data_IF_215421069686
#
_entry.id   IF_215421069686
#
_cell.length_a   1.000
_cell.length_b   1.000
_cell.length_c   1.000
_cell.angle_alpha   90.00
_cell.angle_beta   90.00
_cell.angle_gamma   90.00
#
_symmetry.space_group_name_H-M   'P 1'
#
loop_
_entity.id
_entity.type
_entity.pdbx_description
1 polymer ?
#
# COMPACT_ATOMS: atom_id res chain seq x y z
N UNK A 1 13.63 -4.79 14.71
CA UNK A 1 12.21 -4.61 15.12
C UNK A 1 11.22 -3.77 14.50
N UNK A 2 10.04 -3.79 14.85
CA UNK A 2 8.80 -3.03 14.44
C UNK A 2 8.08 -2.43 15.20
N UNK A 3 8.35 -0.64 14.48
CA UNK A 3 7.11 -0.03 15.74
C UNK A 3 6.31 1.03 14.70
N UNK A 4 5.57 1.77 15.59
CA UNK A 4 5.04 2.72 14.63
C UNK A 4 5.82 4.15 14.35
N UNK A 5 5.48 4.64 13.32
CA UNK A 5 6.91 5.44 12.78
C UNK A 5 6.52 6.83 13.55
N UNK A 6 5.11 6.89 13.90
CA UNK A 6 4.89 8.35 14.61
C UNK A 6 5.92 8.59 16.11
N UNK A 7 6.73 6.96 16.64
CA UNK A 7 7.08 7.12 17.90
C UNK A 7 8.48 7.42 17.85
N UNK A 8 8.56 7.56 15.79
CA UNK A 8 10.25 7.86 15.81
C UNK A 8 10.75 9.55 15.88
N UNK A 9 11.50 9.82 16.26
CA UNK A 9 12.06 11.33 16.11
C UNK A 9 11.90 12.24 15.13
N UNK A 10 11.29 13.34 15.39
CA UNK A 10 10.84 14.10 13.97
C UNK A 10 11.61 14.46 12.72
N UNK A 11 13.12 14.18 13.16
CA UNK A 11 14.03 14.54 12.22
C UNK A 11 13.85 13.12 11.17
N UNK A 12 13.92 12.06 11.73
CA UNK A 12 13.71 10.56 10.75
C UNK A 12 11.82 10.39 10.26
N UNK A 13 11.14 11.00 11.08
CA UNK A 13 9.60 10.93 10.53
C UNK A 13 10.18 11.61 9.11
N UNK A 14 10.61 12.72 8.94
CA UNK A 14 11.16 14.01 7.95
C UNK A 14 11.27 13.26 6.95
N UNK A 15 12.90 12.52 7.38
CA UNK A 15 13.45 12.16 6.34
C UNK A 15 12.61 10.75 5.65
N UNK A 16 12.01 9.87 6.14
CA UNK A 16 11.07 9.28 5.97
C UNK A 16 10.29 9.58 4.87
N UNK A 17 9.28 10.51 5.38
CA UNK A 17 8.54 11.19 4.52
C UNK A 17 9.22 11.57 2.91
N UNK A 18 10.19 12.45 2.89
CA UNK A 18 10.83 12.71 1.96
C UNK A 18 11.55 11.51 0.80
N UNK A 19 11.51 10.55 1.39
CA UNK A 19 12.39 9.40 0.82
C UNK A 19 10.99 8.83 0.27
N UNK A 20 10.00 8.63 0.92
CA UNK A 20 8.61 8.17 -0.08
C UNK A 20 8.76 8.77 -0.72
N UNK A 21 8.62 10.08 -0.90
CA UNK A 21 7.90 10.74 -2.43
C UNK A 21 9.08 11.04 -3.10
N UNK A 22 10.76 10.85 -3.05
CA UNK A 22 11.70 10.63 -3.80
C UNK A 22 11.17 9.00 -4.31
N UNK A 23 10.78 7.94 -3.82
CA UNK A 23 10.60 6.96 -4.69
C UNK A 23 9.59 6.58 -5.38
N UNK A 24 8.44 7.53 -4.67
CA UNK A 24 6.93 7.15 -5.93
C UNK A 24 7.24 7.99 -7.24
N UNK A 25 8.48 8.96 -7.36
CA UNK A 25 8.69 9.91 -8.62
C UNK A 25 9.87 9.13 -9.56
N UNK A 26 10.25 7.50 -8.86
CA UNK A 26 11.23 6.89 -9.60
C UNK A 26 10.28 6.30 -10.43
N UNK A 27 10.48 6.39 -11.88
CA UNK A 27 10.04 5.66 -13.03
C UNK A 27 10.14 3.97 -12.86
N UNK A 28 8.83 3.13 -13.15
CA UNK A 28 8.31 1.70 -12.71
C UNK A 28 7.88 1.82 -11.27
N UNK A 29 7.87 3.01 -10.18
CA UNK A 29 7.18 3.12 -9.01
C UNK A 29 6.08 2.39 -9.16
N UNK A 30 4.91 1.53 -7.98
CA UNK A 30 4.55 1.17 -7.69
C UNK A 30 3.23 1.97 -6.52
N UNK A 31 4.39 2.71 -5.90
CA UNK A 31 3.94 3.64 -4.97
C UNK A 31 3.15 5.04 -5.21
N UNK A 32 1.47 5.12 -4.89
CA UNK A 32 1.21 5.99 -5.10
C UNK A 32 1.61 7.72 -5.12
N UNK A 33 1.81 8.41 -6.03
CA UNK A 33 2.58 9.89 -5.26
C UNK A 33 1.80 10.75 -4.54
N UNK A 34 2.01 11.25 -3.41
CA UNK A 34 1.48 11.77 -2.77
C UNK A 34 2.84 12.92 -2.19
N UNK A 35 2.09 14.17 -1.33
CA UNK A 35 2.93 15.21 -1.17
C UNK A 35 3.49 14.85 -0.34
N UNK A 36 4.75 15.11 0.51
CA UNK A 36 5.66 15.46 1.83
C UNK A 36 4.60 15.02 2.79
N UNK A 37 4.12 16.46 3.08
CA UNK A 37 3.17 16.54 4.21
C UNK A 37 1.66 15.60 3.98
N UNK A 38 1.32 14.84 3.16
CA UNK A 38 0.25 13.65 2.82
C UNK A 38 0.82 12.67 3.99
N UNK A 39 1.90 12.64 3.42
CA UNK A 39 2.79 11.20 3.93
C UNK A 39 3.22 11.62 5.22
N UNK A 40 3.69 12.41 5.93
CA UNK A 40 3.91 13.09 7.06
C UNK A 40 2.67 12.83 8.16
N UNK A 41 1.77 13.54 7.76
CA UNK A 41 0.37 13.23 8.49
C UNK A 41 0.05 12.08 8.37
N UNK A 42 0.19 11.29 7.44
CA UNK A 42 -0.28 9.27 7.65
C UNK A 42 0.87 9.10 8.75
N UNK A 43 1.67 9.26 8.68
CA UNK A 43 3.13 9.21 9.63
C UNK A 43 2.74 9.12 11.32
N UNK A 44 2.29 10.52 11.39
CA UNK A 44 1.93 11.24 12.70
C UNK A 44 0.61 10.95 12.95
N UNK A 45 -0.33 9.84 12.21
CA UNK A 45 -1.51 9.66 12.65
C UNK A 45 -1.56 8.08 13.17
N UNK A 46 -0.56 7.66 12.88
CA UNK A 46 0.04 6.26 13.66
C UNK A 46 -0.40 5.23 12.67
N UNK A 47 -1.00 5.59 11.25
CA UNK A 47 -1.16 4.54 10.65
C UNK A 47 -0.38 3.69 9.70
N UNK A 48 1.19 4.40 9.65
CA UNK A 48 2.55 3.63 9.38
C UNK A 48 3.00 2.79 10.36
N UNK A 49 3.44 1.67 9.84
CA UNK A 49 4.75 0.92 10.31
C UNK A 49 5.58 0.75 10.18
N UNK A 50 6.57 0.53 10.61
CA UNK A 50 7.88 0.85 10.45
C UNK A 50 9.14 -0.06 11.04
N UNK A 51 9.88 -0.71 9.79
CA UNK A 51 11.10 -1.73 10.65
C UNK A 51 12.39 -1.03 10.58
N UNK A 52 13.09 -1.73 11.77
CA UNK A 52 13.98 -0.92 11.99
C UNK A 52 14.83 -1.91 11.77
N UNK A 53 16.44 -1.55 11.09
CA UNK A 53 17.43 -2.28 11.26
C UNK A 53 18.26 -1.46 11.07
N UNK A 54 19.69 -2.39 12.68
CA UNK A 54 20.72 -1.41 13.14
C UNK A 54 20.05 0.17 13.69
N UNK A 55 18.68 0.01 14.00
CA UNK A 55 17.98 1.51 14.90
C UNK A 55 17.77 1.96 13.68
N UNK A 56 18.19 2.20 12.01
CA UNK A 56 17.66 3.06 10.94
C UNK A 56 16.15 2.85 10.59
N UNK A 57 15.66 3.18 10.29
CA UNK A 57 14.48 3.11 9.33
C UNK A 57 14.52 2.31 8.18
N UNK A 58 14.25 1.43 7.89
CA UNK A 58 14.69 0.05 6.47
C UNK A 58 13.51 -0.29 5.90
N UNK A 59 12.35 -0.25 5.94
CA UNK A 59 11.40 -0.64 5.36
C UNK A 59 10.00 0.07 5.99
N UNK A 60 9.11 -0.11 4.97
CA UNK A 60 7.25 0.60 5.59
C UNK A 60 6.11 -0.12 5.16
N UNK A 61 5.12 0.18 5.37
CA UNK A 61 3.60 -0.30 5.65
C UNK A 61 2.61 0.66 6.06
N UNK A 62 1.89 1.44 5.52
CA UNK A 62 0.98 2.22 5.59
C UNK A 62 -0.51 0.67 5.99
N UNK A 63 -1.20 1.40 7.24
CA UNK A 63 -2.57 0.65 7.60
C UNK A 63 -3.72 1.85 7.30
N UNK A 64 -4.01 1.99 6.38
CA UNK A 64 -4.42 3.41 5.60
C UNK A 64 -6.72 2.67 6.14
N UNK A 65 -7.25 3.86 7.09
CA UNK A 65 -8.61 3.31 7.23
C UNK A 65 -9.12 3.95 5.57
N UNK A 66 -10.27 2.78 5.54
CA UNK A 66 -11.09 2.95 4.04
C UNK A 66 -12.51 3.89 4.36
N UNK A 67 -12.84 4.71 5.87
CA UNK A 67 -14.20 5.01 6.37
C UNK A 67 -15.09 4.01 6.23
N UNK A 68 -14.87 2.66 6.18
CA UNK A 68 -15.67 1.25 6.88
C UNK A 68 -14.49 0.66 7.83
N UNK A 69 -15.40 0.73 9.38
CA UNK A 69 -14.35 0.25 10.30
C UNK A 69 -14.00 -1.14 9.68
N UNK A 70 -14.70 -2.06 9.51
CA UNK A 70 -14.11 -3.60 9.27
C UNK A 70 -12.98 -3.92 7.65
N UNK A 71 -12.12 -2.70 6.99
CA UNK A 71 -11.48 -2.51 6.23
C UNK A 71 -10.13 -1.75 6.42
N UNK A 72 -9.32 -2.23 6.03
CA UNK A 72 -7.99 -1.27 5.91
C UNK A 72 -7.27 -1.32 4.70
N UNK A 73 -6.82 -0.66 3.82
CA UNK A 73 -5.99 -1.07 2.93
C UNK A 73 -4.70 -0.38 3.29
N UNK A 74 -3.76 -1.81 2.31
CA UNK A 74 -2.43 -2.03 3.18
C UNK A 74 -1.67 -0.99 1.71
N UNK A 75 -1.04 0.14 2.41
CA UNK A 75 -0.58 1.18 1.64
C UNK A 75 1.16 1.33 1.80
N UNK A 76 1.79 2.33 1.03
CA UNK A 76 2.99 2.56 1.26
C UNK A 76 4.20 2.10 1.32
N UNK A 77 4.11 0.59 1.31
CA UNK A 77 5.16 -0.26 1.37
C UNK A 77 6.57 -0.27 0.09
N UNK A 78 7.25 0.40 1.07
CA UNK A 78 8.74 0.39 0.28
C UNK A 78 9.90 -0.04 1.17
N UNK A 79 10.86 -0.40 0.31
CA UNK A 79 12.19 -0.30 1.12
C UNK A 79 12.71 1.25 1.08
N UNK A 80 13.29 1.54 2.27
CA UNK A 80 13.60 2.86 2.42
C UNK A 80 15.18 2.82 2.27
N UNK A 81 16.16 1.32 2.61
CA UNK A 81 17.60 1.25 2.21
C UNK A 81 17.48 0.19 1.50
N UNK A 82 18.49 0.99 0.33
CA UNK A 82 18.91 0.43 -0.82
C UNK A 82 19.50 -1.13 -1.02
N UNK A 83 19.60 -1.49 0.15
CA UNK A 83 21.06 -3.05 -0.22
C UNK A 83 21.09 -3.84 0.31
N UNK A 84 20.55 -4.00 1.96
CA UNK A 84 20.50 -5.27 2.94
C UNK A 84 18.73 -5.74 3.49
N UNK A 85 17.75 -5.03 2.44
CA UNK A 85 16.74 -5.43 3.49
C UNK A 85 16.06 -5.48 2.67
N UNK A 86 15.32 -7.26 2.56
CA UNK A 86 14.45 -8.14 1.93
C UNK A 86 12.95 -7.30 2.80
N UNK A 87 12.19 -6.36 1.74
CA UNK A 87 10.98 -6.32 1.84
C UNK A 87 10.38 -7.52 1.69
N UNK A 88 10.27 -8.83 0.99
CA UNK A 88 9.89 -9.89 1.24
C UNK A 88 9.64 -10.67 2.39
N UNK A 89 10.54 -10.42 3.43
CA UNK A 89 11.32 -10.90 4.43
C UNK A 89 10.31 -10.49 5.74
N UNK A 90 10.38 -8.74 5.90
CA UNK A 90 9.85 -7.88 6.58
C UNK A 90 8.27 -7.55 6.00
N UNK A 91 7.30 -7.62 5.13
CA UNK A 91 5.79 -7.43 5.26
C UNK A 91 5.11 -8.15 5.56
N UNK A 92 5.74 -9.32 5.51
CA UNK A 92 4.94 -10.96 6.30
C UNK A 92 5.02 -10.22 7.51
N UNK A 93 5.61 -9.96 8.21
CA UNK A 93 6.23 -9.43 9.56
C UNK A 93 5.48 -8.70 9.82
N UNK A 94 5.10 -7.10 9.48
CA UNK A 94 5.09 -6.28 9.69
C UNK A 94 3.23 -6.26 9.14
N UNK A 95 2.93 -6.73 8.88
CA UNK A 95 1.33 -7.71 8.30
C UNK A 95 0.75 -8.19 9.98
N UNK A 96 1.84 -9.54 10.35
CA UNK A 96 1.52 -10.17 11.30
C UNK A 96 1.65 -9.21 12.49
N UNK A 97 2.40 -8.54 12.76
CA UNK A 97 2.36 -7.16 13.95
C UNK A 97 1.10 -6.60 13.87
N UNK A 98 0.91 -5.74 12.84
CA UNK A 98 -0.85 -5.23 13.23
C UNK A 98 -2.04 -5.73 13.46
N UNK A 99 -2.05 -6.94 12.94
CA UNK A 99 -2.71 -8.11 13.29
C UNK A 99 -2.71 -8.46 14.45
N UNK A 100 -1.40 -8.60 15.22
CA UNK A 100 -1.53 -8.55 16.56
C UNK A 100 -1.95 -7.70 17.40
N UNK A 101 -1.73 -6.30 17.48
CA UNK A 101 -2.07 -5.15 17.46
C UNK A 101 -3.59 -4.44 17.31
N UNK A 102 -3.86 -5.16 16.74
CA UNK A 102 -5.33 -4.35 15.64
C UNK A 102 -6.53 -5.42 15.99
N UNK A 103 -7.83 -5.05 16.72
CA UNK A 103 -8.73 -5.47 16.81
C UNK A 103 -9.85 -5.07 16.46
N UNK A 104 -9.61 -3.98 15.88
CA UNK A 104 -10.74 -3.11 15.22
C UNK A 104 -11.59 -3.39 13.54
N UNK A 105 -10.32 -3.98 13.24
CA UNK A 105 -10.49 -4.08 11.47
C UNK A 105 -10.72 -5.40 11.23
N UNK A 106 -12.01 -6.14 10.52
CA UNK A 106 -12.22 -7.58 10.04
C UNK A 106 -11.39 -7.82 8.80
N UNK A 107 -10.98 -7.14 8.04
CA UNK A 107 -10.39 -7.84 6.48
C UNK A 107 -8.72 -6.06 6.28
N UNK A 108 -7.55 -6.68 6.39
CA UNK A 108 -6.74 -6.11 5.16
C UNK A 108 -6.30 -6.53 4.14
N UNK A 109 -6.40 -5.22 3.39
CA UNK A 109 -6.51 -5.73 1.76
C UNK A 109 -5.51 -5.20 1.49
N UNK A 110 -4.85 -5.09 0.09
CA UNK A 110 -3.99 -4.62 -0.82
C UNK A 110 -3.78 -4.74 -2.18
N UNK A 111 -3.90 -3.29 -2.57
CA UNK A 111 -3.87 -3.65 -3.90
C UNK A 111 -2.26 -3.28 -5.06
N UNK A 112 -2.45 -4.38 -5.70
CA UNK A 112 -1.10 -4.39 -6.39
C UNK A 112 -1.01 -4.82 -7.89
N UNK A 113 -0.06 -4.36 -8.90
CA UNK A 113 -0.11 -4.55 -10.07
C UNK A 113 1.22 -5.44 -10.23
N UNK A 114 2.04 -5.44 -9.43
CA UNK A 114 3.72 -5.97 -9.04
C UNK A 114 3.49 -7.71 -8.75
N UNK A 115 3.85 -8.19 -9.87
CA UNK A 115 3.68 -10.02 -9.98
C UNK A 115 4.35 -10.41 -8.66
N UNK A 116 5.34 -9.52 -8.50
CA UNK A 116 6.15 -9.90 -7.27
C UNK A 116 6.08 -9.48 -5.50
N UNK A 117 4.65 -8.65 -5.69
CA UNK A 117 3.71 -8.17 -4.20
C UNK A 117 3.06 -9.56 -4.30
N UNK A 118 2.43 -9.68 -5.18
CA UNK A 118 1.70 -11.00 -5.01
C UNK A 118 2.31 -12.33 -4.36
N UNK A 119 3.19 -12.21 -4.81
CA UNK A 119 4.33 -13.41 -3.78
C UNK A 119 4.35 -13.45 -2.80
N UNK A 120 4.54 -11.65 -2.69
CA UNK A 120 4.99 -11.58 -1.23
C UNK A 120 3.74 -12.05 -0.29
N UNK A 121 2.35 -11.07 -0.64
CA UNK A 121 0.99 -10.97 -0.23
C UNK A 121 0.55 -12.64 0.19
N UNK A 122 1.03 -13.18 -0.32
CA UNK A 122 0.02 -14.85 -0.55
C UNK A 122 0.85 -15.49 0.78
N UNK A 123 2.92 -15.41 0.71
CA UNK A 123 3.23 -15.38 2.22
C UNK A 123 2.37 -15.01 3.18
N UNK A 124 2.22 -13.51 3.19
CA UNK A 124 1.73 -12.72 3.89
C UNK A 124 0.09 -13.22 4.61
N UNK A 125 -0.32 -14.55 3.78
CA UNK A 125 -1.53 -15.37 4.47
C UNK A 125 -2.91 -14.20 3.43
N UNK A 126 -2.17 -13.57 2.25
CA UNK A 126 -3.48 -13.11 1.41
C UNK A 126 -3.83 -13.64 0.93
N UNK A 127 -5.38 -13.89 0.64
CA UNK A 127 -5.95 -14.82 -0.94
C UNK A 127 -6.64 -13.86 -1.88
N UNK A 128 -6.34 -14.32 -3.09
CA UNK A 128 -7.34 -13.27 -4.03
C UNK A 128 -9.13 -13.02 -3.78
N UNK A 129 -9.09 -11.73 -4.24
CA UNK A 129 -11.13 -11.11 -4.25
C UNK A 129 -10.85 -10.97 -5.50
N UNK A 130 -11.98 -12.52 -5.48
CA UNK A 130 -11.98 -12.59 -7.36
C UNK A 130 -13.71 -11.76 -7.50
N UNK A 131 -14.71 -11.31 -6.42
CA UNK A 131 -16.30 -11.13 -6.61
C UNK A 131 -15.83 -9.68 -5.78
N UNK A 132 -15.22 -8.30 -6.22
CA UNK A 132 -15.05 -7.11 -5.44
C UNK A 132 -16.75 -6.58 -5.06
N UNK A 133 -17.41 -6.37 -6.11
CA UNK A 133 -18.90 -6.41 -5.99
C UNK A 133 -19.35 -6.82 -4.76
N UNK A 134 -19.21 -7.94 -4.42
CA UNK A 134 -19.67 -8.69 -3.28
C UNK A 134 -18.86 -8.23 -1.78
N UNK A 135 -17.50 -8.20 -2.51
CA UNK A 135 -16.57 -8.60 -0.94
C UNK A 135 -16.50 -6.78 -0.19
N UNK A 136 -16.50 -5.98 -1.38
CA UNK A 136 -16.25 -4.65 -0.71
C UNK A 136 -17.38 -3.88 -0.49
N UNK A 137 -17.88 -3.24 0.62
CA UNK A 137 -18.98 -2.08 0.37
C UNK A 137 -18.72 -0.93 -0.39
N UNK A 138 -19.56 -0.17 -0.36
CA UNK A 138 -19.71 1.16 -1.60
C UNK A 138 -18.13 2.18 -0.55
N UNK A 139 -18.23 2.37 0.32
CA UNK A 139 -17.38 3.23 1.25
C UNK A 139 -16.04 2.67 0.81
N UNK A 140 -15.25 1.54 0.73
CA UNK A 140 -14.47 0.45 0.41
C UNK A 140 -13.77 1.11 -0.82
N UNK A 141 -15.19 0.22 -1.74
CA UNK A 141 -14.64 0.87 -3.25
C UNK A 141 -14.91 2.20 -3.62
N UNK A 142 -14.89 3.67 -3.12
CA UNK A 142 -14.80 4.75 -2.91
C UNK A 142 -13.50 5.08 -2.56
N UNK A 143 -12.89 4.59 -1.55
CA UNK A 143 -11.15 4.82 -0.77
C UNK A 143 -10.98 3.75 -2.44
N UNK A 144 -10.55 2.58 -2.88
CA UNK A 144 -10.08 2.06 -3.28
C UNK A 144 -9.32 2.75 -4.77
N UNK A 145 -10.73 3.20 -4.99
CA UNK A 145 -10.54 3.93 -6.10
C UNK A 145 -10.43 5.78 -6.34
N UNK A 146 -10.04 6.06 -4.88
CA UNK A 146 -10.29 7.44 -5.09
C UNK A 146 -8.34 8.21 -3.78
N UNK A 147 -7.76 7.07 -4.72
CA UNK A 147 -6.21 8.25 -5.18
C UNK A 147 -5.69 8.10 -6.39
N UNK A 148 -5.67 7.38 -7.38
CA UNK A 148 -5.62 6.63 -8.47
C UNK A 148 -5.22 8.17 -9.34
N UNK A 149 -4.06 8.19 -9.87
CA UNK A 149 -4.06 9.77 -10.48
C UNK A 149 -4.25 8.68 -11.85
N UNK A 150 -4.30 10.27 -12.92
CA UNK A 150 -4.57 9.75 -14.14
C UNK A 150 -3.52 8.81 -15.06
N UNK A 151 -2.22 9.46 -14.20
CA UNK A 151 -0.94 8.82 -15.10
C UNK A 151 -0.92 7.27 -14.61
N UNK A 152 -1.18 6.72 -13.75
CA UNK A 152 -1.38 5.48 -13.01
C UNK A 152 -2.38 4.52 -13.23
N UNK A 153 -3.89 5.11 -13.90
CA UNK A 153 -5.11 4.84 -14.16
C UNK A 153 -5.28 4.78 -15.48
N UNK A 154 -4.99 5.00 -16.24
CA UNK A 154 -5.00 5.56 -17.78
C UNK A 154 -6.27 6.82 -17.35
N UNK A 155 -7.01 6.43 -16.48
CA UNK A 155 -8.53 7.49 -16.85
C UNK A 155 -8.22 9.02 -17.37
N UNK A 156 -9.33 9.58 -18.54
CA UNK A 156 -8.83 10.69 -19.19
C UNK A 156 -9.76 11.79 -17.87
N UNK A 157 -10.66 11.63 -17.18
CA UNK A 157 -10.95 12.60 -16.33
C UNK A 157 -11.83 11.95 -14.85
N UNK A 158 -11.08 12.69 -13.95
CA UNK A 158 -10.97 12.23 -12.47
C UNK A 158 -12.08 12.08 -11.89
N UNK A 159 -12.63 11.05 -11.50
CA UNK A 159 -14.02 10.32 -10.71
C UNK A 159 -14.08 9.44 -11.52
N UNK A 160 -14.09 9.13 -12.56
CA UNK A 160 -14.29 7.94 -13.51
C UNK A 160 -14.29 6.79 -13.34
N UNK A 161 -13.65 6.85 -12.35
CA UNK A 161 -13.28 5.37 -11.25
C UNK A 161 -13.89 5.02 -11.07
N UNK A 162 -14.76 5.98 -10.32
CA UNK A 162 -15.86 5.45 -9.13
C UNK A 162 -17.51 4.69 -9.80
N UNK A 163 -17.45 5.10 -11.10
CA UNK A 163 -18.17 4.67 -12.15
C UNK A 163 -17.65 3.50 -12.59
N UNK A 164 -16.70 3.51 -13.00
CA UNK A 164 -15.84 2.47 -13.34
C UNK A 164 -14.60 2.06 -13.40
N UNK A 165 -13.89 1.95 -12.29
CA UNK A 165 -12.57 1.29 -12.16
C UNK A 165 -11.94 0.33 -13.48
N UNK A 166 -10.83 1.35 -14.13
CA UNK A 166 -10.02 0.37 -14.94
C UNK A 166 -8.89 -0.60 -13.87
N UNK A 167 -8.50 -0.17 -12.99
CA UNK A 167 -8.16 -1.37 -11.91
C UNK A 167 -8.94 -2.65 -11.89
N UNK A 168 -9.95 -2.65 -11.72
CA UNK A 168 -11.34 -3.72 -11.77
C UNK A 168 -11.24 -4.45 -13.03
N UNK A 169 -11.69 -3.85 -13.97
CA UNK A 169 -12.08 -3.83 -15.78
C UNK A 169 -10.92 -4.63 -16.10
N UNK A 170 -9.76 -4.28 -15.99
CA UNK A 170 -8.57 -4.79 -16.73
C UNK A 170 -8.14 -3.99 -17.84
N UNK A 171 -8.93 -2.50 -18.17
CA UNK A 171 -8.46 -2.20 -19.40
C UNK A 171 -7.30 -0.98 -19.04
N UNK A 172 -6.67 -1.18 -17.22
CA UNK A 172 -5.17 -0.93 -17.13
C UNK A 172 -4.09 -0.96 -18.04
N UNK A 173 -3.79 0.13 -19.13
CA UNK A 173 -2.36 0.23 -20.33
C UNK A 173 -1.53 0.13 -19.18
N UNK A 174 -0.69 -0.66 -18.84
CA UNK A 174 0.66 -0.39 -18.25
C UNK A 174 1.75 0.43 -19.44
N UNK A 175 2.28 1.08 -19.24
CA UNK A 175 3.36 1.77 -20.00
C UNK A 175 4.28 0.48 -19.83
N UNK A 176 4.39 -0.72 -21.08
CA UNK A 176 4.93 -1.34 -20.76
C UNK A 176 6.48 -0.87 -21.61
N UNK A 177 7.66 -0.55 -20.31
CA UNK A 177 9.04 -0.69 -20.77
C UNK A 177 9.26 -2.34 -20.81
N UNK A 178 10.58 -2.78 -21.37
CA UNK A 178 10.91 -3.97 -21.36
C UNK A 178 11.15 -4.83 -19.87
N UNK A 179 11.46 -3.95 -19.28
CA UNK A 179 11.76 -4.78 -17.84
C UNK A 179 10.38 -4.49 -16.41
N UNK A 180 9.22 -5.07 -17.89
CA UNK A 180 8.12 -5.15 -16.70
C UNK A 180 7.62 -5.92 -16.00
N UNK A 181 7.73 -6.53 -14.82
CA UNK A 181 6.57 -7.30 -13.98
C UNK A 181 5.30 -7.24 -13.88
N UNK A 182 4.71 -6.23 -14.29
CA UNK A 182 3.31 -6.46 -14.57
C UNK A 182 2.37 -6.99 -14.52
N UNK A 183 1.50 -6.88 -13.53
CA UNK A 183 0.17 -7.20 -14.64
C UNK A 183 -1.24 -6.42 -14.38
N UNK A 184 -2.38 -7.47 -14.65
CA UNK A 184 -3.67 -6.09 -14.34
C UNK A 184 -3.48 -5.78 -12.78
N UNK A 185 -4.16 -4.92 -12.35
CA UNK A 185 -4.29 -4.71 -10.73
C UNK A 185 -4.73 -5.76 -10.00
N UNK A 186 -4.46 -6.17 -9.04
CA UNK A 186 -5.86 -7.41 -7.93
C UNK A 186 -5.55 -6.85 -6.95
N UNK A 187 -6.45 -7.22 -6.24
CA UNK A 187 -6.98 -7.74 -4.70
C UNK A 187 -6.45 -8.67 -3.94
N UNK A 188 -5.60 -8.45 -3.16
CA UNK A 188 -5.81 -9.70 -2.15
C UNK A 188 -6.52 -9.24 -0.91
N UNK A 189 -6.88 -9.69 -0.37
CA UNK A 189 -7.40 -9.77 1.16
C UNK A 189 -6.97 -10.72 2.25
N UNK A 190 -6.64 -10.33 3.83
CA UNK A 190 -7.05 -11.35 4.31
C UNK A 190 -7.57 -10.93 6.03
N UNK A 191 -8.40 -11.92 6.00
CA UNK A 191 -9.21 -11.82 7.16
C UNK A 191 -8.56 -11.64 8.25
N UNK A 192 -8.70 -11.20 9.36
CA UNK A 192 -8.22 -10.49 10.48
C UNK A 192 -8.81 -11.77 11.33
N UNK A 193 -8.74 -12.89 12.35
CA UNK A 193 -9.03 -13.52 13.33
C UNK A 193 -8.61 -13.26 14.70
#
# INVERSE_FOLDING_TARGET
MIINANELAKRERLAIARKIVEISHVPGSSLLSRSQEGILADIDSGVVLVSLYEDNPSFTVAFEPTGHPDYVEVGMTCNLAKEKVRGRDLFPRIIDHYIASNAGSRFIYLTTNDKRMVSIGRVAGFSFVDNLQHFFPPEVRSFCCSPCPKEKTGVVVEGQQKDYCPRFSGEFIPILTEEVTRMRCIILAREIK
#
